data_IF_570950139201
#
_entry.id   IF_570950139201
#
_cell.length_a   1.000
_cell.length_b   1.000
_cell.length_c   1.000
_cell.angle_alpha   90.00
_cell.angle_beta   90.00
_cell.angle_gamma   90.00
#
_symmetry.space_group_name_H-M   'P 1'
#
loop_
_entity.id
_entity.type
_entity.pdbx_description
1 polymer ?
#
# COMPACT_ATOMS: atom_id res chain seq x y z
N UNK A 1 -7.12 21.27 -0.49
CA UNK A 1 -8.05 20.07 0.57
C UNK A 1 -6.53 19.35 1.00
N UNK A 2 -6.31 19.34 2.49
CA UNK A 2 -5.05 18.73 2.82
C UNK A 2 -5.30 17.60 2.71
N UNK A 3 -3.80 16.48 2.59
CA UNK A 3 -3.73 15.28 3.00
C UNK A 3 -4.06 14.94 4.84
N UNK A 4 -3.91 15.61 5.38
CA UNK A 4 -5.02 15.64 6.71
C UNK A 4 -6.56 15.14 7.05
N UNK A 5 -7.15 15.56 5.78
CA UNK A 5 -8.63 15.67 5.78
C UNK A 5 -9.33 14.01 5.39
N UNK A 6 -8.35 13.27 4.78
CA UNK A 6 -8.88 11.97 4.31
C UNK A 6 -8.05 10.69 5.84
N UNK A 7 -7.04 11.04 6.20
CA UNK A 7 -7.02 10.17 7.49
C UNK A 7 -7.61 11.00 8.83
N UNK A 8 -8.18 12.12 8.76
CA UNK A 8 -9.16 12.85 9.94
C UNK A 8 -10.76 11.87 9.65
N UNK A 9 -11.04 11.65 8.11
CA UNK A 9 -11.98 11.10 7.82
C UNK A 9 -12.34 9.61 8.31
N UNK A 10 -10.61 8.79 7.96
CA UNK A 10 -11.42 7.38 8.34
C UNK A 10 -10.57 7.03 9.97
N UNK A 11 -10.07 7.97 11.23
CA UNK A 11 -10.14 8.06 12.12
C UNK A 11 -11.31 8.19 12.90
N UNK A 12 -12.17 8.88 11.85
CA UNK A 12 -14.12 9.79 13.03
C UNK A 12 -14.55 8.94 12.09
N UNK A 13 -14.55 7.86 11.27
CA UNK A 13 -15.11 6.52 10.91
C UNK A 13 -15.15 5.30 11.98
N UNK A 14 -13.79 5.56 12.53
CA UNK A 14 -12.98 4.82 13.44
C UNK A 14 -13.97 4.92 14.87
N UNK A 15 -13.97 6.28 14.93
CA UNK A 15 -14.54 7.04 16.56
C UNK A 15 -16.07 6.42 16.48
N UNK A 16 -16.81 6.94 14.94
CA UNK A 16 -18.01 6.78 15.00
C UNK A 16 -18.53 5.01 15.29
N UNK A 17 -17.64 3.88 15.23
CA UNK A 17 -17.97 2.46 15.24
C UNK A 17 -17.39 2.40 16.11
N UNK A 18 -17.09 2.98 17.37
CA UNK A 18 -16.68 3.03 18.79
C UNK A 18 -17.89 3.37 19.72
N UNK A 19 -18.48 4.88 19.24
CA UNK A 19 -19.54 4.97 19.63
C UNK A 19 -20.83 4.19 19.84
N UNK A 20 -21.44 3.53 19.03
CA UNK A 20 -22.19 2.35 19.14
C UNK A 20 -22.33 0.92 19.18
N UNK A 21 -20.91 1.10 19.59
CA UNK A 21 -20.33 -0.73 20.29
C UNK A 21 -21.44 -1.19 21.23
N UNK A 22 -22.59 -2.22 21.02
CA UNK A 22 -23.35 -2.34 22.48
C UNK A 22 -22.82 -2.89 23.66
N UNK A 23 -21.26 -2.89 23.64
CA UNK A 23 -20.23 -2.67 25.08
C UNK A 23 -20.30 -1.61 25.93
N UNK A 24 -20.58 -0.32 25.24
CA UNK A 24 -20.08 0.97 25.67
C UNK A 24 -21.00 1.42 27.13
N UNK A 25 -22.04 0.13 27.28
CA UNK A 25 -23.12 0.59 28.24
C UNK A 25 -23.01 -0.57 29.23
N UNK A 26 -21.68 -1.75 29.08
CA UNK A 26 -21.47 -2.66 30.15
C UNK A 26 -19.96 -2.99 30.45
N UNK A 27 -19.61 -3.50 31.21
CA UNK A 27 -18.08 -3.74 32.40
C UNK A 27 -17.03 -3.50 31.52
N UNK A 28 -16.17 -2.31 31.82
CA UNK A 28 -14.92 -1.89 31.94
C UNK A 28 -13.63 -2.40 30.58
N UNK A 29 -13.60 -4.14 31.49
CA UNK A 29 -12.55 -4.83 31.23
C UNK A 29 -12.84 -5.31 29.82
N UNK A 30 -14.32 -5.66 29.04
CA UNK A 30 -14.28 -6.04 28.01
C UNK A 30 -14.42 -5.36 26.76
N UNK A 31 -14.67 -4.33 26.82
CA UNK A 31 -14.63 -3.37 26.05
C UNK A 31 -13.27 -2.89 25.29
N UNK A 32 -12.45 -3.08 26.02
CA UNK A 32 -10.69 -2.85 25.59
C UNK A 32 -10.34 -3.50 24.40
N UNK A 33 -10.35 -4.77 24.86
CA UNK A 33 -10.17 -5.91 24.50
C UNK A 33 -11.16 -6.15 22.65
N UNK A 34 -12.25 -5.68 22.76
CA UNK A 34 -13.15 -5.47 21.40
C UNK A 34 -12.54 -4.39 20.63
N UNK A 35 -12.41 -3.55 21.44
CA UNK A 35 -11.66 -1.90 20.51
C UNK A 35 -10.00 -2.61 19.70
N UNK A 36 -9.65 -3.61 20.24
CA UNK A 36 -8.21 -3.50 20.21
C UNK A 36 -8.53 -4.50 18.95
N UNK A 37 -9.11 -5.31 19.04
CA UNK A 37 -9.89 -6.38 17.91
C UNK A 37 -10.19 -5.67 17.00
N UNK A 38 -11.15 -4.70 17.19
CA UNK A 38 -11.63 -3.78 15.87
C UNK A 38 -10.44 -3.19 15.43
N UNK A 39 -9.77 -2.28 15.93
CA UNK A 39 -8.74 -1.80 15.29
C UNK A 39 -7.54 -2.34 14.32
N UNK A 40 -7.76 -3.80 14.63
CA UNK A 40 -7.20 -4.42 14.38
C UNK A 40 -7.70 -4.65 13.00
N UNK A 41 -9.00 -5.42 13.19
CA UNK A 41 -9.90 -5.87 11.85
C UNK A 41 -9.55 -4.95 10.70
N UNK A 42 -10.19 -3.80 11.20
CA UNK A 42 -10.63 -2.51 10.09
C UNK A 42 -8.87 -2.50 9.73
N UNK A 43 -8.57 -1.92 10.48
CA UNK A 43 -6.92 -1.71 9.58
C UNK A 43 -6.01 -2.51 8.98
N UNK A 44 -6.34 -4.05 9.16
CA UNK A 44 -6.27 -4.96 8.26
C UNK A 44 -7.13 -4.96 7.07
N UNK A 45 -8.43 -4.66 7.08
CA UNK A 45 -9.00 -4.58 6.10
C UNK A 45 -8.72 -3.73 5.32
N UNK A 46 -8.47 -2.45 5.68
CA UNK A 46 -8.45 -1.51 4.95
C UNK A 46 -6.64 -1.80 4.27
N UNK A 47 -5.86 -2.04 4.71
CA UNK A 47 -4.57 -2.34 4.06
C UNK A 47 -4.53 -3.40 2.84
N UNK A 48 -5.32 -4.28 2.83
CA UNK A 48 -5.61 -5.68 1.92
C UNK A 48 -6.45 -5.42 1.00
N UNK A 49 -7.78 -4.89 1.12
CA UNK A 49 -8.63 -4.43 0.36
C UNK A 49 -7.85 -3.07 -0.49
N UNK A 50 -7.51 -2.34 0.06
CA UNK A 50 -6.62 -1.40 -0.70
C UNK A 50 -5.17 -1.49 -1.86
N UNK A 51 -4.49 -3.11 -1.10
CA UNK A 51 -3.21 -3.05 -1.77
C UNK A 51 -3.88 -4.10 -2.74
N UNK A 52 -4.97 -5.06 -2.32
CA UNK A 52 -5.36 -5.67 -3.60
C UNK A 52 -5.74 -4.81 -4.88
N UNK A 53 -6.77 -3.91 -4.59
CA UNK A 53 -7.47 -2.75 -5.77
C UNK A 53 -6.03 -2.13 -6.59
N UNK A 54 -5.19 -1.32 -5.86
CA UNK A 54 -4.52 -0.52 -6.86
C UNK A 54 -3.57 -1.38 -7.52
N UNK A 55 -2.75 -2.68 -6.89
CA UNK A 55 -2.13 -3.10 -7.01
C UNK A 55 -2.84 -3.90 -8.61
N UNK A 56 -3.56 -4.99 -8.26
CA UNK A 56 -4.23 -5.80 -9.38
C UNK A 56 -5.20 -5.35 -10.50
N UNK A 57 -6.04 -3.87 -10.14
CA UNK A 57 -6.99 -3.75 -10.81
C UNK A 57 -6.89 -2.23 -11.17
N UNK A 58 -6.51 -1.12 -9.98
CA UNK A 58 -6.40 0.12 -10.50
C UNK A 58 -5.29 1.06 -11.15
N UNK A 59 -4.17 0.14 -11.10
CA UNK A 59 -3.25 0.14 -11.90
C UNK A 59 -3.13 -0.37 -12.65
N UNK A 60 -3.72 -1.34 -13.11
CA UNK A 60 -3.78 -2.10 -14.47
C UNK A 60 -4.96 -1.03 -15.56
N UNK A 61 -5.86 -0.57 -14.56
CA UNK A 61 -6.74 -0.16 -15.33
C UNK A 61 -6.38 1.02 -16.31
N UNK A 62 -5.78 2.25 -15.18
CA UNK A 62 -4.99 3.43 -15.63
C UNK A 62 -3.89 3.22 -16.41
N UNK A 63 -3.17 2.30 -16.04
CA UNK A 63 -2.10 1.93 -17.57
C UNK A 63 -2.70 1.89 -18.97
N UNK A 64 -3.80 1.24 -18.90
CA UNK A 64 -4.59 0.65 -20.14
C UNK A 64 -5.18 2.08 -20.95
N UNK A 65 -5.52 3.30 -19.85
CA UNK A 65 -6.96 3.95 -20.31
C UNK A 65 -5.71 5.51 -20.36
N UNK A 66 -5.24 5.75 -19.44
CA UNK A 66 -4.51 7.03 -19.56
C UNK A 66 -3.07 7.00 -20.36
N UNK A 67 -2.90 8.41 -20.94
CA UNK A 67 -1.74 9.28 -21.94
C UNK A 67 -0.72 8.60 -20.62
N UNK A 68 0.71 8.07 -21.09
CA UNK A 68 1.76 7.97 -20.59
C UNK A 68 1.81 9.28 -19.17
N UNK A 69 1.82 10.53 -20.13
CA UNK A 69 2.42 11.63 -19.05
C UNK A 69 1.06 11.71 -17.83
N UNK A 70 -0.03 12.02 -18.13
CA UNK A 70 -1.59 11.77 -17.15
C UNK A 70 -0.83 10.36 -16.32
N UNK A 71 -0.86 9.32 -16.67
CA UNK A 71 -0.74 8.19 -16.29
C UNK A 71 0.92 8.62 -14.71
N UNK A 72 1.47 8.84 -15.29
CA UNK A 72 2.35 9.18 -14.28
C UNK A 72 2.71 10.16 -13.22
N UNK A 73 1.87 11.10 -14.10
CA UNK A 73 1.66 12.15 -12.55
C UNK A 73 0.70 11.57 -11.96
N UNK A 74 -0.38 11.28 -12.36
CA UNK A 74 -1.49 10.76 -11.62
C UNK A 74 -1.13 9.79 -9.93
N UNK A 75 0.02 8.43 -10.88
CA UNK A 75 0.54 8.10 -9.86
C UNK A 75 1.41 8.66 -8.69
N UNK A 76 2.23 9.79 -9.42
CA UNK A 76 3.16 10.67 -8.33
C UNK A 76 2.15 10.96 -7.23
N UNK A 77 0.98 11.02 -7.20
CA UNK A 77 0.09 11.50 -5.84
C UNK A 77 -0.38 10.40 -5.55
N UNK A 78 -0.66 9.63 -6.15
CA UNK A 78 -1.64 8.19 -5.32
C UNK A 78 -0.36 7.88 -4.71
N UNK A 79 0.48 7.27 -5.16
CA UNK A 79 1.48 5.43 -4.50
C UNK A 79 2.11 6.50 -2.91
N UNK A 80 2.02 7.97 -2.77
CA UNK A 80 2.48 8.19 -1.30
C UNK A 80 1.18 8.19 -1.09
N UNK A 81 0.30 8.80 -1.26
CA UNK A 81 -0.72 8.52 0.07
C UNK A 81 -1.20 7.17 0.46
N UNK A 82 -1.36 6.31 -0.79
CA UNK A 82 -1.56 5.02 -1.02
C UNK A 82 -0.52 4.14 0.13
N UNK A 83 0.52 4.30 0.22
CA UNK A 83 1.79 3.78 1.05
C UNK A 83 1.82 4.54 2.27
N UNK A 84 1.36 5.50 2.51
CA UNK A 84 0.99 6.25 3.92
C UNK A 84 -0.40 5.29 4.64
N UNK A 85 -1.21 5.63 3.80
CA UNK A 85 -2.46 5.27 4.58
C UNK A 85 -2.02 3.32 4.69
N UNK A 86 -1.47 2.86 3.73
CA UNK A 86 -1.66 1.15 4.30
C UNK A 86 -0.63 1.59 5.09
N UNK A 87 0.26 1.62 5.23
CA UNK A 87 1.74 1.82 6.14
C UNK A 87 1.24 2.01 7.53
N UNK A 88 0.25 3.04 7.93
CA UNK A 88 -0.26 3.41 9.28
C UNK A 88 -1.85 1.95 9.89
N UNK A 89 -2.05 1.88 8.55
CA UNK A 89 -3.62 0.80 8.83
C UNK A 89 -2.49 -0.82 9.81
N UNK A 90 -1.83 -1.28 8.88
CA UNK A 90 -0.81 -2.17 8.56
C UNK A 90 0.01 -1.95 10.38
N UNK A 91 0.39 -0.73 10.66
CA UNK A 91 1.32 -0.69 12.11
C UNK A 91 0.18 -0.69 13.13
N UNK A 92 -1.38 -0.08 12.62
CA UNK A 92 -2.31 -0.31 13.73
C UNK A 92 -2.77 -2.20 13.88
N UNK A 93 -2.63 -2.70 12.95
CA UNK A 93 -2.64 -3.98 12.74
C UNK A 93 -1.29 -5.22 13.81
N UNK A 94 -0.37 -4.68 13.37
CA UNK A 94 0.88 -5.17 14.14
C UNK A 94 0.83 -4.83 15.40
N UNK A 95 0.75 -3.55 16.00
CA UNK A 95 0.59 -3.04 17.41
C UNK A 95 -0.70 -3.75 18.33
N UNK A 96 -1.96 -3.76 17.45
CA UNK A 96 -3.20 -4.74 18.01
C UNK A 96 -2.75 -5.84 18.36
N UNK A 97 -2.18 -6.60 16.86
CA UNK A 97 -1.88 -8.14 17.29
C UNK A 97 -0.88 -8.14 18.36
N UNK A 98 0.44 -7.79 18.52
CA UNK A 98 1.41 -8.05 19.42
C UNK A 98 0.84 -7.57 20.89
N UNK A 99 -0.22 -6.93 20.84
CA UNK A 99 -0.52 -5.99 22.68
C UNK A 99 -1.40 -7.76 22.79
N UNK A 100 -2.25 -7.80 22.24
CA UNK A 100 -3.55 -9.31 21.92
C UNK A 100 -2.58 -10.79 22.42
N UNK A 101 -1.14 -10.56 21.62
CA UNK A 101 -0.96 -11.73 21.58
C UNK A 101 1.13 -11.12 22.08
N UNK A 102 0.96 -11.15 23.43
CA UNK A 102 2.72 -11.21 24.15
C UNK A 102 3.87 -12.10 23.59
N UNK A 103 4.74 -11.86 23.19
CA UNK A 103 5.99 -12.96 22.77
C UNK A 103 6.07 -14.07 23.67
N UNK A 104 6.25 -13.83 24.70
CA UNK A 104 6.70 -14.64 25.62
C UNK A 104 5.14 -15.65 25.96
N UNK A 105 4.01 -15.43 25.74
CA UNK A 105 2.78 -16.33 26.08
C UNK A 105 2.50 -16.54 24.70
N UNK A 106 2.77 -15.80 23.43
CA UNK A 106 2.19 -16.66 22.20
C UNK A 106 2.59 -18.18 21.70
N UNK A 107 1.72 -19.23 21.13
CA UNK A 107 1.91 -19.63 20.43
C UNK A 107 3.43 -19.78 19.06
N UNK A 108 3.68 -20.66 18.43
CA UNK A 108 4.81 -20.43 17.53
C UNK A 108 4.00 -19.92 16.29
N UNK A 109 2.54 -20.12 15.83
CA UNK A 109 2.09 -19.72 14.70
C UNK A 109 1.55 -18.41 15.37
N UNK A 110 1.12 -17.66 16.11
CA UNK A 110 1.02 -16.20 16.21
C UNK A 110 2.66 -15.03 16.16
N UNK A 111 3.74 -15.89 16.80
CA UNK A 111 4.80 -15.40 16.45
C UNK A 111 4.82 -15.09 15.01
N UNK A 112 4.72 -16.35 14.22
CA UNK A 112 5.36 -16.14 12.85
C UNK A 112 4.16 -15.25 12.16
N UNK A 113 2.96 -14.95 12.55
CA UNK A 113 1.92 -13.99 12.05
C UNK A 113 2.38 -12.69 12.23
N UNK A 114 2.75 -12.44 13.81
CA UNK A 114 3.39 -10.90 13.94
C UNK A 114 4.90 -11.09 13.24
N UNK A 115 5.47 -11.44 12.74
CA UNK A 115 6.66 -11.67 11.84
C UNK A 115 6.40 -11.20 10.25
N UNK A 116 5.10 -11.79 9.72
CA UNK A 116 4.68 -11.93 8.69
C UNK A 116 3.74 -9.98 8.70
N UNK A 117 3.18 -9.58 9.51
CA UNK A 117 2.81 -8.47 9.80
C UNK A 117 3.85 -7.38 10.00
N UNK A 118 5.34 -7.72 10.40
CA UNK A 118 6.14 -6.56 10.75
C UNK A 118 6.75 -6.99 8.92
N UNK A 119 6.77 -7.87 8.70
CA UNK A 119 7.66 -7.52 7.07
C UNK A 119 6.96 -6.90 6.05
N UNK A 120 5.25 -7.25 6.24
CA UNK A 120 4.48 -6.38 5.62
C UNK A 120 4.68 -4.91 5.03
N UNK A 121 4.51 -4.14 6.84
CA UNK A 121 5.00 -2.86 7.40
C UNK A 121 6.62 -2.43 6.95
N UNK A 122 7.37 -3.53 6.64
CA UNK A 122 8.77 -2.95 6.65
C UNK A 122 9.06 -2.67 5.13
N UNK A 123 8.38 -3.76 3.98
CA UNK A 123 8.24 -3.34 2.83
C UNK A 123 7.39 -2.17 2.05
N UNK A 124 6.11 -2.42 2.90
CA UNK A 124 5.63 -0.90 2.71
C UNK A 124 6.28 0.89 2.87
N UNK A 125 7.14 0.57 3.85
CA UNK A 125 7.67 1.54 4.33
C UNK A 125 8.87 2.29 3.15
N UNK A 126 9.76 0.42 2.69
CA UNK A 126 10.40 0.68 1.90
C UNK A 126 9.67 1.31 0.58
N UNK A 127 8.57 0.94 0.20
CA UNK A 127 8.00 1.69 -0.52
C UNK A 127 7.60 2.96 -0.75
N UNK A 128 7.18 3.69 0.75
CA UNK A 128 6.92 4.51 0.90
C UNK A 128 8.21 5.64 0.85
N UNK A 129 9.25 5.24 1.46
CA UNK A 129 10.66 6.06 2.22
C UNK A 129 11.34 6.53 0.91
N UNK A 130 11.57 5.16 0.42
CA UNK A 130 13.10 4.83 -0.29
C UNK A 130 12.41 4.81 -1.93
N UNK A 131 11.14 3.24 -2.00
CA UNK A 131 11.01 3.49 -3.60
C UNK A 131 10.42 4.40 -4.53
N UNK A 132 9.27 4.91 -3.70
CA UNK A 132 8.02 6.14 -4.42
C UNK A 132 9.10 7.06 -4.77
N UNK A 133 9.56 7.89 -3.82
CA UNK A 133 10.19 9.21 -4.34
C UNK A 133 11.54 9.13 -5.75
N UNK A 134 11.90 8.09 -5.07
CA UNK A 134 13.08 7.39 -6.50
C UNK A 134 12.63 7.28 -7.89
N UNK A 135 11.59 6.64 -7.67
CA UNK A 135 10.10 6.44 -9.25
C UNK A 135 10.22 7.78 -9.64
N UNK A 136 9.21 8.42 -8.68
CA UNK A 136 9.22 9.58 -8.99
C UNK A 136 9.81 10.71 -10.04
N UNK A 137 10.97 10.85 -9.16
CA UNK A 137 11.94 11.58 -9.65
C UNK A 137 12.56 10.94 -10.97
N UNK A 138 12.80 9.82 -11.30
CA UNK A 138 13.13 9.42 -12.25
C UNK A 138 12.09 9.31 -13.35
N UNK A 139 11.25 9.48 -12.89
CA UNK A 139 9.75 9.83 -14.02
C UNK A 139 9.66 11.15 -14.61
N UNK A 140 9.91 11.80 -13.77
CA UNK A 140 10.05 13.38 -14.13
C UNK A 140 11.36 13.64 -14.79
N UNK A 141 11.96 13.35 -14.62
CA UNK A 141 13.42 13.17 -15.38
C UNK A 141 13.57 12.36 -16.81
N UNK A 142 12.63 11.34 -17.12
CA UNK A 142 12.35 11.10 -17.64
C UNK A 142 11.44 11.38 -18.91
N UNK A 143 10.17 11.83 -18.45
CA UNK A 143 8.82 12.85 -18.87
C UNK A 143 9.74 14.01 -20.15
N UNK A 144 10.68 14.66 -19.71
CA UNK A 144 11.30 15.41 -19.97
C UNK A 144 11.76 15.30 -21.38
N UNK A 145 12.44 14.40 -21.30
CA UNK A 145 13.11 13.27 -22.67
C UNK A 145 12.29 13.22 -23.44
N UNK A 146 11.20 12.41 -23.19
CA UNK A 146 10.16 12.25 -23.68
C UNK A 146 9.25 13.14 -24.38
N UNK A 147 9.25 14.65 -23.87
CA UNK A 147 8.81 15.88 -24.31
C UNK A 147 9.38 16.04 -25.57
N UNK A 148 10.91 16.27 -25.18
CA UNK A 148 11.99 16.42 -25.97
C UNK A 148 12.05 16.16 -27.61
N UNK A 149 11.40 14.78 -27.22
CA UNK A 149 11.08 13.55 -28.49
C UNK A 149 9.90 13.45 -29.20
N UNK A 150 8.58 14.61 -28.57
CA UNK A 150 7.58 14.78 -28.73
C UNK A 150 6.57 13.55 -28.79
N UNK A 151 6.70 12.77 -27.51
CA UNK A 151 6.34 11.51 -26.89
C UNK A 151 5.76 11.88 -25.60
N UNK A 152 4.87 10.43 -25.08
CA UNK A 152 4.59 10.63 -24.06
C UNK A 152 2.91 10.59 -23.79
N UNK A 153 1.96 11.28 -25.01
CA UNK A 153 0.55 11.42 -24.47
C UNK A 153 0.03 9.73 -25.37
N UNK A 154 0.84 8.97 -25.76
CA UNK A 154 0.33 7.85 -26.13
C UNK A 154 -0.20 7.05 -24.89
N UNK A 155 -1.26 6.48 -25.32
CA UNK A 155 -1.79 5.53 -23.89
C UNK A 155 -0.85 3.91 -24.53
N UNK A 156 -0.41 3.48 -23.64
CA UNK A 156 0.70 2.32 -23.25
C UNK A 156 2.11 2.27 -23.85
N UNK A 157 2.54 1.67 -24.40
CA UNK A 157 4.38 2.32 -24.40
C UNK A 157 4.76 2.14 -26.00
N UNK A 158 4.02 1.91 -26.95
CA UNK A 158 4.48 1.38 -28.24
C UNK A 158 5.64 2.75 -28.38
N UNK A 159 4.83 3.90 -28.99
CA UNK A 159 6.08 5.06 -29.49
C UNK A 159 7.26 4.69 -28.29
N UNK A 160 7.30 5.31 -27.24
CA UNK A 160 8.26 4.98 -26.43
C UNK A 160 9.28 4.29 -26.49
N UNK A 161 8.96 2.75 -27.18
CA UNK A 161 9.89 1.53 -27.46
C UNK A 161 10.58 2.12 -28.93
N UNK A 162 9.89 2.46 -29.34
CA UNK A 162 10.25 2.84 -31.01
C UNK A 162 11.37 3.85 -30.85
N UNK A 163 10.83 4.89 -29.58
CA UNK A 163 12.36 6.37 -29.98
C UNK A 163 13.32 5.55 -29.17
N UNK A 164 13.14 4.90 -27.96
CA UNK A 164 14.16 4.30 -27.07
C UNK A 164 15.20 3.30 -28.19
N UNK A 165 15.04 2.78 -29.18
CA UNK A 165 15.96 2.49 -29.99
C UNK A 165 17.31 3.08 -31.09
N UNK A 166 16.44 4.57 -31.09
CA UNK A 166 17.60 5.46 -31.55
C UNK A 166 17.82 6.53 -30.71
N UNK A 167 17.84 5.82 -29.28
CA UNK A 167 17.59 7.30 -28.09
C UNK A 167 18.76 6.81 -27.18
N UNK A 168 19.74 6.68 -27.28
CA UNK A 168 20.93 5.64 -26.00
C UNK A 168 20.49 6.21 -24.01
N UNK A 169 20.24 7.85 -24.58
CA UNK A 169 19.98 8.57 -23.30
C UNK A 169 18.52 7.81 -22.93
N UNK A 170 17.47 7.71 -23.78
CA UNK A 170 16.07 7.49 -23.02
C UNK A 170 16.29 5.77 -22.57
N UNK A 171 16.91 4.79 -23.77
CA UNK A 171 17.21 3.81 -23.17
C UNK A 171 17.69 3.10 -21.77
N UNK A 172 18.66 4.27 -21.44
CA UNK A 172 18.91 4.59 -20.60
C UNK A 172 18.31 4.63 -18.86
N UNK A 173 17.60 5.38 -19.70
CA UNK A 173 16.47 5.71 -18.37
C UNK A 173 15.68 4.74 -18.35
N UNK A 174 14.68 4.24 -18.82
CA UNK A 174 14.05 3.75 -19.47
C UNK A 174 14.25 2.21 -18.66
N UNK A 175 15.49 1.28 -18.93
CA UNK A 175 16.60 0.52 -17.93
C UNK A 175 16.51 0.89 -16.47
N UNK A 176 16.74 2.15 -16.03
CA UNK A 176 16.97 2.43 -15.10
C UNK A 176 15.61 2.51 -14.31
N UNK A 177 14.27 3.28 -14.65
CA UNK A 177 13.10 3.43 -14.47
C UNK A 177 12.00 1.86 -13.97
N UNK A 178 12.24 0.86 -15.57
CA UNK A 178 12.38 -0.34 -14.71
C UNK A 178 12.42 -1.30 -13.95
N UNK A 179 13.89 -0.92 -13.87
CA UNK A 179 14.64 -1.78 -12.64
C UNK A 179 14.31 -0.99 -11.15
N UNK A 180 13.84 0.15 -10.85
CA UNK A 180 13.58 1.34 -9.99
C UNK A 180 11.75 0.86 -9.02
N UNK A 181 11.06 0.96 -10.22
CA UNK A 181 9.43 0.27 -10.67
C UNK A 181 9.54 -0.83 -10.35
N UNK A 182 10.16 -1.69 -10.37
CA UNK A 182 10.29 -3.29 -10.48
C UNK A 182 10.34 -3.68 -9.17
N UNK A 183 11.70 -3.03 -8.70
CA UNK A 183 11.32 -3.24 -7.26
C UNK A 183 10.56 -2.76 -6.33
N UNK A 184 10.06 -1.53 -6.70
CA UNK A 184 9.45 -1.05 -5.72
C UNK A 184 7.78 -2.47 -5.56
N UNK A 185 7.29 -2.74 -6.80
CA UNK A 185 6.50 -3.53 -7.56
C UNK A 185 6.28 -5.13 -6.80
N UNK A 186 7.96 -5.23 -6.38
CA UNK A 186 8.01 -6.69 -5.58
C UNK A 186 7.82 -6.07 -4.27
N UNK A 187 8.46 -5.11 -3.65
CA UNK A 187 8.20 -4.57 -2.48
C UNK A 187 6.39 -4.85 -2.22
N UNK A 188 6.22 -4.35 -2.80
CA UNK A 188 4.72 -4.05 -2.39
C UNK A 188 3.69 -5.34 -3.33
N UNK A 189 4.53 -6.42 -3.87
CA UNK A 189 3.72 -7.57 -3.86
C UNK A 189 4.31 -8.54 -2.50
N UNK A 190 5.61 -8.33 -2.10
CA UNK A 190 5.83 -9.02 -0.98
C UNK A 190 4.87 -8.55 0.37
N UNK A 191 4.49 -7.22 0.52
CA UNK A 191 3.82 -6.66 1.90
C UNK A 191 2.33 -7.31 1.48
N UNK A 192 1.77 -7.03 0.16
CA UNK A 192 0.42 -7.88 -0.13
C UNK A 192 0.28 -9.75 0.30
N UNK A 193 1.34 -9.73 -0.05
CA UNK A 193 1.50 -11.45 -0.21
C UNK A 193 1.81 -11.89 1.57
N UNK A 194 2.43 -10.90 2.45
CA UNK A 194 2.41 -11.09 3.74
C UNK A 194 1.25 -10.86 4.39
N UNK A 195 0.31 -9.64 3.75
CA UNK A 195 -1.02 -9.68 4.65
C UNK A 195 -1.62 -10.68 3.84
N UNK A 196 -2.03 -11.42 2.99
CA UNK A 196 -2.36 -12.89 2.43
C UNK A 196 -2.36 -14.09 3.49
N UNK A 197 -1.02 -13.45 3.62
CA UNK A 197 -0.65 -15.27 4.53
C UNK A 197 -1.12 -14.81 6.03
N UNK A 198 -1.34 -13.47 6.58
CA UNK A 198 -2.26 -12.92 7.20
C UNK A 198 -4.25 -13.52 7.47
N UNK A 199 -4.14 -13.16 6.19
CA UNK A 199 -5.91 -13.17 6.15
C UNK A 199 -5.95 -14.92 6.41
N UNK A 200 -5.33 -15.75 5.72
CA UNK A 200 -5.64 -17.22 6.06
C UNK A 200 -5.47 -18.06 7.13
N UNK A 201 -4.84 -17.09 8.03
CA UNK A 201 -4.92 -17.55 9.57
C UNK A 201 -6.09 -16.76 10.31
N UNK A 202 -6.71 -15.64 10.53
CA UNK A 202 -7.53 -14.88 10.77
C UNK A 202 -8.64 -15.84 10.39
N UNK A 203 -8.72 -16.54 8.80
CA UNK A 203 -9.69 -17.29 8.36
C UNK A 203 -10.12 -18.56 9.20
N UNK A 204 -8.62 -19.51 9.69
CA UNK A 204 -9.05 -20.51 10.61
C UNK A 204 -9.18 -20.09 11.99
N UNK A 205 -9.62 -18.82 12.50
CA UNK A 205 -10.01 -18.69 13.78
C UNK A 205 -11.44 -17.86 13.74
N UNK A 206 -12.01 -17.71 12.43
CA UNK A 206 -13.23 -17.51 12.40
C UNK A 206 -14.47 -18.64 13.03
N UNK A 207 -15.33 -18.37 13.41
CA UNK A 207 -16.66 -19.12 13.96
C UNK A 207 -17.92 -18.44 13.30
N UNK A 208 -18.31 -19.25 12.36
CA UNK A 208 -19.63 -18.47 11.57
C UNK A 208 -20.64 -19.26 11.84
#
# INVERSE_FOLDING_TARGET
MGRATLITTAVVFLAIGVIFSPETFGSKSTTLSTYIKLAHLLGFSIAFGAALWVTFIGGIIMFKNLPRHQFGNLQSKMFPAYFSMVGVCIAVTVASFGYLHPWKTSSTSQRYQLGFLISALAFNLTNLFVFTPMTIEMMKQRHKVERENSIGEEVGWSKNVEVAKKNPKLAKMNKKFGMIHGLSSLANIMSFGSLAIHSWYLAGKLDL
#
